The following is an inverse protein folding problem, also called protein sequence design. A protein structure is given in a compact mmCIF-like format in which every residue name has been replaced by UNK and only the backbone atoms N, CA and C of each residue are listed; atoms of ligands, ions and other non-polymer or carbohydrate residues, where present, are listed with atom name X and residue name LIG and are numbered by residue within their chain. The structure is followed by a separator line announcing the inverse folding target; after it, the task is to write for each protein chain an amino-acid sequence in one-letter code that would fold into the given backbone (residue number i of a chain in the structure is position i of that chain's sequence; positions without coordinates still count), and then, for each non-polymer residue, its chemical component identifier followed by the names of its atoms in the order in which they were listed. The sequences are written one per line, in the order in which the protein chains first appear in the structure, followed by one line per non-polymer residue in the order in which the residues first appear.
data_IF_655086858002
#
_entry.id   IF_655086858002
#
_cell.length_a   1.000
_cell.length_b   1.000
_cell.length_c   1.000
_cell.angle_alpha   90.00
_cell.angle_beta   90.00
_cell.angle_gamma   90.00
#
_symmetry.space_group_name_H-M   'P 1'
#
loop_
_entity.id
_entity.type
_entity.pdbx_description
1 polymer ?
#
# COMPACT_ATOMS: atom_id res chain seq x y z
N UNK A 1 -2.80 -3.45 1.83
CA UNK A 1 -3.41 -2.04 2.47
C UNK A 1 -3.32 -0.96 1.98
N UNK A 2 -4.24 -0.48 0.99
CA UNK A 2 -4.15 0.75 0.04
C UNK A 2 -3.90 2.02 0.30
N UNK A 3 -3.48 2.19 2.01
CA UNK A 3 -2.93 3.66 2.65
C UNK A 3 -2.22 3.82 1.58
N UNK A 4 -2.40 4.42 0.26
CA UNK A 4 -1.38 5.41 -0.64
C UNK A 4 -1.33 7.13 0.13
N UNK A 5 -0.47 6.60 1.48
CA UNK A 5 -0.48 7.78 2.37
C UNK A 5 -0.17 8.62 0.77
N UNK A 6 -0.33 10.29 1.33
CA UNK A 6 0.26 11.49 0.93
C UNK A 6 1.60 11.31 0.11
N UNK A 7 2.74 10.93 0.83
CA UNK A 7 3.64 10.53 0.88
C UNK A 7 4.48 9.85 -0.71
N UNK A 8 3.20 8.52 -1.07
CA UNK A 8 3.30 7.88 -2.26
C UNK A 8 2.64 8.66 -3.49
N UNK A 9 1.94 9.34 -3.02
CA UNK A 9 0.57 10.21 -3.91
C UNK A 9 2.18 11.43 -4.54
N UNK A 10 2.79 12.14 -3.52
CA UNK A 10 3.85 12.89 -4.07
C UNK A 10 4.61 12.26 -5.17
N UNK A 11 5.38 11.31 -4.87
CA UNK A 11 6.05 10.30 -5.46
C UNK A 11 5.56 9.97 -7.00
N UNK A 12 4.70 9.53 -7.29
CA UNK A 12 3.71 9.19 -8.33
C UNK A 12 3.65 10.51 -9.08
N UNK A 13 3.37 11.66 -8.44
CA UNK A 13 3.16 12.99 -8.89
C UNK A 13 4.17 13.62 -9.56
N UNK A 14 5.57 13.26 -8.87
CA UNK A 14 6.86 13.64 -9.30
C UNK A 14 7.17 13.26 -10.34
N UNK A 15 7.12 11.81 -10.90
CA UNK A 15 7.32 11.00 -11.96
C UNK A 15 6.16 11.54 -13.51
N UNK A 16 5.77 11.57 -13.14
CA UNK A 16 4.10 11.09 -14.28
C UNK A 16 2.91 12.22 -14.27
N UNK A 17 3.65 13.32 -12.96
CA UNK A 17 2.37 14.48 -13.07
C UNK A 17 1.17 14.44 -12.40
N UNK A 18 0.72 15.26 -11.46
CA UNK A 18 -0.77 14.90 -10.57
C UNK A 18 -1.77 14.30 -11.38
N UNK A 19 -1.79 14.67 -12.41
CA UNK A 19 -3.74 14.07 -13.20
C UNK A 19 -2.93 12.63 -14.00
N UNK A 20 -2.00 12.71 -14.46
CA UNK A 20 -1.94 11.25 -15.11
C UNK A 20 -1.81 10.32 -14.02
N UNK A 21 -1.07 10.84 -12.70
CA UNK A 21 -1.03 10.19 -11.12
C UNK A 21 -2.56 9.97 -10.39
N UNK A 22 -3.71 10.66 -10.59
CA UNK A 22 -5.02 10.44 -10.25
C UNK A 22 -5.76 9.56 -11.40
N UNK A 23 -5.48 9.69 -12.45
CA UNK A 23 -6.32 9.17 -13.65
C UNK A 23 -5.81 7.92 -13.26
N UNK A 24 -4.21 7.28 -13.29
CA UNK A 24 -3.87 5.79 -13.22
C UNK A 24 -4.45 5.51 -11.90
N UNK A 25 -4.79 5.90 -10.16
CA UNK A 25 -5.12 5.80 -9.60
C UNK A 25 -6.94 5.09 -9.60
N UNK A 26 -7.47 6.12 -10.53
CA UNK A 26 -9.07 5.75 -10.56
C UNK A 26 -9.07 4.56 -11.83
N UNK A 27 -8.64 4.42 -12.75
CA UNK A 27 -7.79 3.44 -13.41
C UNK A 27 -7.96 1.88 -12.68
N UNK A 28 -6.71 1.91 -11.91
CA UNK A 28 -6.29 0.79 -10.70
C UNK A 28 -8.04 0.27 -9.87
N UNK A 29 -8.65 1.77 -9.42
CA UNK A 29 -9.93 1.61 -8.60
C UNK A 29 -10.88 0.85 -9.79
N UNK A 30 -11.20 0.96 -10.45
CA UNK A 30 -12.06 0.84 -11.99
C UNK A 30 -11.97 -0.89 -11.58
N UNK A 31 -10.11 -1.11 -12.00
CA UNK A 31 -10.17 -2.55 -12.20
C UNK A 31 -10.46 -3.45 -10.38
N UNK A 32 -10.05 -2.61 -10.11
CA UNK A 32 -10.38 -3.45 -8.31
C UNK A 32 -12.10 -3.59 -8.36
N UNK A 33 -12.68 -2.66 -8.75
CA UNK A 33 -14.42 -2.68 -8.48
C UNK A 33 -14.73 -3.67 -9.63
N UNK A 34 -14.29 -3.59 -10.74
CA UNK A 34 -14.93 -4.49 -11.74
C UNK A 34 -14.42 -6.23 -11.46
N UNK A 35 -13.47 -6.25 -10.72
CA UNK A 35 -13.28 -7.47 -10.27
C UNK A 35 -14.01 -8.49 -9.17
N UNK A 36 -14.95 -7.67 -8.17
CA UNK A 36 -15.66 -7.91 -7.34
C UNK A 36 -15.45 -6.92 -6.35
N UNK A 37 -14.69 -5.55 -6.36
CA UNK A 37 -14.59 -4.67 -5.13
C UNK A 37 -16.28 -3.95 -5.41
N UNK A 38 -16.98 -3.62 -5.91
CA UNK A 38 -18.16 -2.72 -6.34
C UNK A 38 -18.85 -2.42 -5.27
N UNK A 39 -19.11 -3.42 -3.83
CA UNK A 39 -19.99 -2.96 -3.59
C UNK A 39 -19.44 -2.30 -2.46
N UNK A 40 -18.00 -1.88 -2.07
CA UNK A 40 -17.02 -1.69 -1.13
C UNK A 40 -17.34 0.48 -1.17
N UNK A 41 -17.31 0.21 0.27
CA UNK A 41 -17.58 2.03 0.16
C UNK A 41 -16.07 2.78 -0.24
N UNK A 42 -16.12 4.01 -0.85
CA UNK A 42 -15.59 5.00 -0.92
C UNK A 42 -15.20 6.46 0.17
N UNK A 43 -14.90 6.13 1.10
CA UNK A 43 -14.42 7.25 2.22
C UNK A 43 -13.48 8.06 1.71
N UNK A 44 -13.92 9.60 2.03
CA UNK A 44 -13.66 10.59 1.67
C UNK A 44 -13.65 11.69 2.54
N UNK A 45 -12.23 12.85 3.40
CA UNK A 45 -12.31 13.62 3.65
C UNK A 45 -13.40 15.11 3.36
N UNK A 46 -13.32 15.06 1.94
CA UNK A 46 -13.69 16.25 1.31
C UNK A 46 -15.43 16.24 1.70
N UNK A 47 -15.43 17.32 2.42
CA UNK A 47 -17.05 17.94 2.66
C UNK A 47 -17.62 17.64 4.54
N UNK A 48 -16.33 16.94 5.05
CA UNK A 48 -16.44 16.58 6.12
C UNK A 48 -16.27 17.66 7.57
N UNK A 49 -17.18 17.80 8.29
CA UNK A 49 -16.57 18.82 9.93
C UNK A 49 -15.20 19.06 9.90
N UNK A 50 -14.88 16.99 9.99
CA UNK A 50 -13.21 17.15 11.03
C UNK A 50 -12.37 17.57 10.16
N UNK A 51 -12.36 18.80 8.86
CA UNK A 51 -11.31 19.10 8.76
C UNK A 51 -10.97 20.54 9.51
N UNK A 52 -12.33 20.99 9.85
CA UNK A 52 -12.60 21.56 10.43
C UNK A 52 -12.43 22.20 12.15
N UNK A 53 -12.55 20.95 12.96
CA UNK A 53 -12.19 20.34 14.38
C UNK A 53 -10.88 20.09 14.37
N UNK A 54 -10.12 19.59 13.32
CA UNK A 54 -8.72 19.50 13.49
C UNK A 54 -8.41 21.20 13.09
N UNK A 55 -8.62 21.60 12.32
CA UNK A 55 -8.19 23.46 12.22
C UNK A 55 -8.18 23.92 13.98
N UNK A 56 -9.27 23.65 14.51
CA UNK A 56 -9.48 24.73 15.59
C UNK A 56 -8.80 23.55 16.70
N UNK A 57 -8.02 22.43 16.69
CA UNK A 57 -7.70 21.98 17.58
C UNK A 57 -6.19 21.62 17.21
N UNK A 58 -5.18 22.60 16.64
CA UNK A 58 -4.07 22.76 16.24
C UNK A 58 -3.34 21.56 15.29
N UNK A 59 -4.49 20.98 14.87
CA UNK A 59 -4.33 19.26 13.80
C UNK A 59 -4.33 19.41 12.47
N UNK A 60 -3.61 18.78 11.60
CA UNK A 60 -4.04 18.85 10.67
C UNK A 60 -4.78 17.75 9.33
N UNK A 61 -6.06 17.75 9.35
CA UNK A 61 -6.53 16.60 8.62
C UNK A 61 -5.89 16.55 6.83
N UNK A 62 -5.72 15.65 6.77
CA UNK A 62 -4.72 15.25 5.24
C UNK A 62 -6.13 14.96 4.57
N UNK A 63 -6.07 15.88 3.03
CA UNK A 63 -7.20 15.39 2.33
C UNK A 63 -7.10 13.91 1.45
N UNK A 64 -8.23 12.87 1.69
CA UNK A 64 -7.91 11.50 1.07
C UNK A 64 -9.30 10.89 0.17
N UNK A 65 -9.34 10.38 -0.52
CA UNK A 65 -10.45 9.68 -1.01
C UNK A 65 -9.43 7.89 -1.16
N UNK A 66 -10.67 7.29 -0.15
CA UNK A 66 -9.92 5.74 0.10
C UNK A 66 -10.99 4.93 -0.06
N UNK A 67 -10.48 3.10 -0.92
CA UNK A 67 -11.64 2.78 -0.93
C UNK A 67 -11.15 1.41 -0.04
N UNK A 68 -11.62 0.51 0.85
CA UNK A 68 -10.94 -0.28 1.92
C UNK A 68 -11.59 -1.68 1.43
N UNK A 69 -11.11 -2.45 0.61
CA UNK A 69 -11.63 -3.92 0.04
C UNK A 69 -11.67 -4.82 1.37
N UNK A 70 -11.10 -4.36 2.60
CA UNK A 70 -10.35 -6.05 3.41
C UNK A 70 -9.86 -6.89 2.89
N UNK A 71 -9.24 -7.93 3.79
CA UNK A 71 -8.41 -8.96 3.37
C UNK A 71 -9.72 -9.98 2.47
N UNK A 72 -11.06 -10.11 2.78
CA UNK A 72 -11.74 -11.22 2.39
C UNK A 72 -12.03 -10.57 0.67
N UNK A 73 -12.58 -9.51 0.53
CA UNK A 73 -12.72 -9.40 -0.49
C UNK A 73 -11.31 -8.80 -1.44
N UNK A 74 -10.29 -8.33 -0.97
CA UNK A 74 -8.91 -8.42 -1.61
C UNK A 74 -8.88 -9.84 -1.96
N UNK A 75 -9.08 -10.88 -1.96
CA UNK A 75 -8.87 -11.85 -2.12
C UNK A 75 -9.59 -12.45 -3.69
N UNK A 76 -10.81 -12.01 -3.41
CA UNK A 76 -11.94 -12.29 -4.27
C UNK A 76 -11.55 -11.70 -5.96
N UNK A 77 -11.27 -9.98 -5.41
CA UNK A 77 -10.49 -9.83 -6.46
C UNK A 77 -9.39 -10.09 -6.85
N UNK A 78 -8.38 -10.27 -6.34
CA UNK A 78 -6.91 -11.10 -6.60
C UNK A 78 -7.68 -12.40 -7.30
N UNK A 79 -8.25 -13.05 -7.16
CA UNK A 79 -8.95 -14.62 -8.08
C UNK A 79 -9.37 -14.28 -9.27
N UNK A 80 -10.56 -13.26 -8.92
CA UNK A 80 -11.01 -12.99 -10.65
C UNK A 80 -10.34 -12.51 -11.66
N UNK A 81 -9.05 -11.67 -11.22
CA UNK A 81 -7.77 -11.01 -11.94
C UNK A 81 -7.34 -12.01 -12.21
N UNK A 82 -6.83 -13.02 -11.69
CA UNK A 82 -5.82 -14.20 -12.00
C UNK A 82 -6.88 -15.20 -13.05
N UNK A 83 -7.96 -15.47 -12.68
CA UNK A 83 -8.95 -16.29 -13.72
C UNK A 83 -9.44 -15.21 -15.16
N UNK A 84 -9.10 -14.06 -15.50
CA UNK A 84 -9.13 -12.95 -16.20
C UNK A 84 -7.93 -13.73 -17.29
N UNK A 85 -6.53 -13.59 -16.54
CA UNK A 85 -5.27 -13.57 -17.18
C UNK A 85 -5.03 -14.94 -17.81
N UNK A 86 -4.77 -15.90 -16.97
CA UNK A 86 -4.49 -17.28 -16.44
C UNK A 86 -4.49 -17.93 -18.31
N UNK A 87 -5.35 -17.91 -18.68
CA UNK A 87 -5.79 -18.19 -20.24
C UNK A 87 -4.55 -17.74 -21.24
N UNK A 88 -4.29 -16.15 -21.05
CA UNK A 88 -3.53 -15.20 -21.89
C UNK A 88 -2.08 -15.03 -21.68
N UNK A 89 -1.46 -15.43 -20.66
CA UNK A 89 -0.34 -15.21 -19.68
C UNK A 89 -0.11 -16.16 -19.16
N UNK A 90 1.55 -16.86 -19.54
CA UNK A 90 2.00 -17.78 -18.81
C UNK A 90 2.49 -17.58 -17.25
N UNK A 91 1.72 -18.23 -16.46
CA UNK A 91 2.43 -17.81 -14.83
C UNK A 91 2.94 -19.01 -14.48
N UNK A 92 4.06 -18.65 -13.57
CA UNK A 92 5.17 -19.43 -12.73
C UNK A 92 5.00 -19.40 -11.33
N UNK A 93 4.46 -20.25 -10.51
CA UNK A 93 4.40 -19.82 -9.21
C UNK A 93 5.24 -20.70 -8.94
N UNK A 94 5.96 -20.61 -7.58
CA UNK A 94 6.44 -21.07 -6.31
C UNK A 94 7.93 -21.22 -7.30
N UNK A 95 8.49 -19.99 -8.22
CA UNK A 95 9.52 -20.20 -9.01
C UNK A 95 10.00 -18.80 -8.23
N UNK A 96 11.26 -18.76 -7.56
CA UNK A 96 12.41 -17.41 -7.27
C UNK A 96 12.82 -17.33 -8.18
N UNK A 97 12.80 -15.82 -8.81
CA UNK A 97 13.82 -15.61 -9.87
C UNK A 97 15.31 -15.53 -8.63
N UNK A 98 16.08 -15.69 -9.66
CA UNK A 98 17.67 -15.85 -8.62
C UNK A 98 18.33 -14.58 -9.33
N UNK A 99 18.39 -14.05 -10.47
CA UNK A 99 19.25 -13.49 -10.91
C UNK A 99 18.67 -12.65 -12.59
N UNK A 100 18.98 -11.49 -12.70
CA UNK A 100 18.25 -10.69 -13.92
C UNK A 100 19.69 -10.19 -14.26
N UNK A 101 19.92 -10.46 -16.26
CA UNK A 101 21.38 -9.78 -16.55
C UNK A 101 20.76 -9.14 -18.06
N UNK A 102 21.25 -7.98 -18.24
CA UNK A 102 21.20 -7.32 -19.74
C UNK A 102 21.63 -8.13 -20.92
N UNK A 103 20.73 -8.29 -21.93
CA UNK A 103 21.56 -8.87 -23.03
C UNK A 103 21.15 -7.95 -24.29
N UNK A 104 21.93 -8.40 -25.47
CA UNK A 104 21.79 -7.58 -26.22
C UNK A 104 19.94 -7.82 -26.56
N UNK A 105 19.34 -6.77 -26.49
CA UNK A 105 17.98 -6.09 -26.97
C UNK A 105 17.43 -6.46 -26.18
N UNK A 106 17.56 -7.37 -24.87
CA UNK A 106 16.68 -6.85 -23.44
C UNK A 106 16.95 -7.58 -22.35
N UNK A 107 16.22 -8.60 -21.84
CA UNK A 107 16.98 -9.27 -20.21
C UNK A 107 16.75 -10.66 -20.15
N UNK A 108 17.67 -11.04 -19.48
CA UNK A 108 17.78 -12.77 -19.57
C UNK A 108 17.87 -12.87 -17.49
N UNK A 109 16.42 -13.51 -17.66
CA UNK A 109 16.09 -13.68 -15.85
C UNK A 109 15.77 -14.97 -15.66
N UNK A 110 16.71 -15.45 -14.97
CA UNK A 110 17.41 -17.04 -14.44
C UNK A 110 16.28 -16.89 -13.26
N UNK A 111 15.78 -18.40 -13.23
CA UNK A 111 14.96 -18.82 -12.04
C UNK A 111 15.17 -20.72 -12.11
N UNK A 112 15.36 -21.16 -10.69
CA UNK A 112 15.49 -22.50 -10.27
C UNK A 112 17.23 -22.53 -11.51
N UNK A 113 16.84 -23.68 -12.10
CA UNK A 113 18.48 -23.97 -13.12
C UNK A 113 18.20 -23.76 -14.86
N UNK A 114 17.45 -23.00 -14.88
CA UNK A 114 16.59 -22.43 -16.26
C UNK A 114 16.71 -20.71 -16.35
N UNK A 115 16.50 -20.43 -17.72
CA UNK A 115 16.18 -18.80 -17.90
C UNK A 115 15.47 -18.47 -18.89
N UNK A 116 15.04 -17.51 -18.66
CA UNK A 116 14.07 -16.80 -19.82
C UNK A 116 14.40 -15.33 -20.52
N UNK A 117 14.39 -15.54 -21.81
CA UNK A 117 14.90 -13.94 -22.22
C UNK A 117 13.67 -12.89 -22.51
N UNK A 118 13.34 -12.00 -22.64
CA UNK A 118 12.31 -11.10 -22.70
C UNK A 118 12.79 -9.41 -22.71
N UNK A 119 12.25 -9.09 -23.74
CA UNK A 119 12.70 -7.52 -24.42
C UNK A 119 12.77 -6.52 -23.25
N UNK A 120 11.02 -6.74 -22.46
CA UNK A 120 11.36 -5.73 -21.23
C UNK A 120 10.78 -6.49 -20.17
N UNK A 121 11.24 -6.41 -18.79
CA UNK A 121 11.27 -6.95 -17.16
C UNK A 121 10.73 -5.80 -16.51
N UNK A 122 9.70 -6.03 -16.07
CA UNK A 122 8.81 -5.52 -14.77
C UNK A 122 9.38 -6.53 -13.38
N UNK A 123 9.86 -5.68 -12.63
CA UNK A 123 9.77 -5.94 -11.18
C UNK A 123 9.26 -5.59 -10.30
N UNK A 124 8.39 -6.36 -9.73
CA UNK A 124 7.60 -5.97 -8.80
C UNK A 124 7.75 -6.70 -7.29
N UNK A 125 8.62 -6.84 -6.45
CA UNK A 125 8.81 -8.04 -5.66
C UNK A 125 8.62 -7.80 -4.10
N UNK A 126 7.86 -6.36 -3.98
CA UNK A 126 7.60 -6.26 -2.56
C UNK A 126 8.65 -5.97 -1.21
N UNK A 127 8.38 -6.14 0.08
CA UNK A 127 9.13 -6.41 0.98
C UNK A 127 10.00 -7.26 1.14
N UNK A 128 9.47 -8.82 0.93
CA UNK A 128 10.24 -10.01 0.97
C UNK A 128 11.41 -9.65 0.32
N UNK A 129 11.06 -9.16 -0.90
CA UNK A 129 11.98 -8.92 -2.16
C UNK A 129 13.23 -8.01 -1.63
N UNK A 130 13.50 -7.39 -0.74
CA UNK A 130 14.00 -5.53 -0.63
C UNK A 130 15.46 -5.95 -1.12
N UNK A 131 16.11 -7.41 -0.36
CA UNK A 131 17.15 -7.53 -0.66
C UNK A 131 17.51 -7.87 -1.95
N UNK A 132 17.03 -8.64 -2.41
CA UNK A 132 16.92 -9.20 -3.65
C UNK A 132 16.99 -8.20 -4.82
N UNK A 133 16.08 -7.51 -5.05
CA UNK A 133 16.25 -6.46 -5.53
C UNK A 133 17.35 -5.41 -5.49
N UNK A 134 17.71 -5.13 -4.29
CA UNK A 134 19.54 -4.12 -3.76
C UNK A 134 20.25 -4.91 -4.80
N UNK A 135 20.13 -6.19 -4.50
CA UNK A 135 21.16 -6.86 -5.10
C UNK A 135 21.00 -6.65 -6.57
N UNK A 136 20.16 -7.14 -7.11
CA UNK A 136 20.07 -6.60 -8.76
C UNK A 136 20.26 -5.55 -9.26
N UNK A 137 19.89 -4.19 -8.65
CA UNK A 137 20.34 -2.93 -8.75
C UNK A 137 21.50 -2.39 -9.01
N UNK A 138 22.22 -3.01 -7.80
CA UNK A 138 23.98 -2.87 -7.79
C UNK A 138 24.55 -3.57 -8.94
N UNK A 139 24.05 -4.99 -9.26
CA UNK A 139 24.82 -5.75 -10.44
C UNK A 139 24.38 -4.41 -11.85
N UNK A 140 23.58 -4.20 -12.23
CA UNK A 140 22.90 -3.76 -13.21
C UNK A 140 22.91 -1.87 -13.15
N UNK A 141 24.27 -1.62 -12.20
CA UNK A 141 24.42 -0.35 -11.64
C UNK A 141 23.16 0.52 -11.72
N UNK A 142 22.29 0.60 -10.80
CA UNK A 142 21.12 1.04 -11.25
C UNK A 142 21.12 1.69 -9.81
N UNK A 143 21.28 3.31 -9.89
CA UNK A 143 21.40 3.66 -9.10
C UNK A 143 20.44 3.76 -7.48
N UNK A 144 20.14 3.76 -6.31
CA UNK A 144 19.11 3.32 -5.38
C UNK A 144 19.74 4.60 -4.69
N UNK A 145 18.35 4.78 -3.81
CA UNK A 145 18.52 5.98 -2.83
C UNK A 145 17.26 5.34 -1.34
N UNK A 146 17.74 5.64 -0.01
CA UNK A 146 17.54 5.80 1.20
C UNK A 146 16.19 6.42 1.46
N UNK A 147 14.92 5.71 1.15
CA UNK A 147 13.61 6.38 1.77
C UNK A 147 13.75 6.28 3.23
N UNK A 148 12.90 7.76 3.34
CA UNK A 148 12.62 7.49 4.72
C UNK A 148 11.69 6.85 5.30
N UNK A 149 11.95 6.17 6.50
CA UNK A 149 11.13 5.65 7.25
C UNK A 149 10.24 6.17 8.55
N UNK A 150 9.06 5.39 8.49
CA UNK A 150 8.32 6.22 10.00
C UNK A 150 8.08 5.08 10.62
N UNK A 151 8.66 5.85 12.20
CA UNK A 151 8.75 4.95 13.22
C UNK A 151 7.40 5.33 14.03
N UNK A 152 6.53 4.57 14.88
CA UNK A 152 5.53 4.85 15.59
C UNK A 152 5.01 3.78 16.26
N UNK A 153 4.28 3.59 16.78
CA UNK A 153 3.67 2.91 18.07
C UNK A 153 2.22 2.53 17.44
N UNK A 154 1.58 1.22 17.98
CA UNK A 154 0.28 0.82 17.40
C UNK A 154 -0.17 0.84 18.54
N UNK A 155 -1.55 1.51 18.51
CA UNK A 155 -2.15 1.54 19.79
C UNK A 155 -3.43 0.75 19.28
N UNK A 156 -3.66 0.13 20.10
CA UNK A 156 -5.17 -0.88 20.57
C UNK A 156 -6.13 0.21 21.40
N UNK A 157 -7.58 0.46 21.34
CA UNK A 157 -8.55 1.53 22.31
C UNK A 157 -10.07 0.66 21.80
N UNK A 158 -11.15 0.50 22.88
CA UNK A 158 -12.17 0.40 22.70
C UNK A 158 -12.38 1.30 21.03
N UNK A 159 -13.59 0.63 20.71
CA UNK A 159 -14.00 0.94 19.10
C UNK A 159 -14.88 2.46 19.33
N UNK A 160 -15.31 2.99 20.75
CA UNK A 160 -16.28 3.65 20.59
C UNK A 160 -16.02 4.43 20.82
N UNK A 161 -14.62 4.76 21.02
CA UNK A 161 -13.44 6.05 21.23
C UNK A 161 -13.42 6.36 20.23
N UNK A 162 -13.12 5.88 18.56
CA UNK A 162 -12.94 6.42 17.52
C UNK A 162 -14.19 6.40 16.83
N UNK A 163 -15.16 5.50 17.08
CA UNK A 163 -16.35 5.35 15.86
C UNK A 163 -16.64 6.79 14.68
N UNK A 164 -16.90 7.79 15.93
CA UNK A 164 -17.40 9.26 15.32
C UNK A 164 -16.10 9.38 14.02
N UNK A 165 -15.23 8.98 13.91
CA UNK A 165 -14.06 9.57 13.48
C UNK A 165 -14.03 8.27 12.36
N UNK A 166 -14.10 6.27 12.75
CA UNK A 166 -14.16 5.70 11.67
C UNK A 166 -15.36 5.18 10.90
N UNK A 167 -16.19 5.40 11.47
CA UNK A 167 -17.87 5.51 10.87
C UNK A 167 -17.83 6.12 9.43
N UNK A 168 -17.29 7.37 9.50
CA UNK A 168 -17.02 8.64 8.05
C UNK A 168 -16.57 8.21 7.28
N UNK A 169 -14.43 8.10 8.17
CA UNK A 169 -13.50 7.79 7.32
C UNK A 169 -13.03 6.81 6.93
N UNK A 170 -13.64 5.78 7.84
CA UNK A 170 -12.92 4.62 8.11
C UNK A 170 -11.12 4.85 8.66
N UNK A 171 -10.14 5.61 7.65
CA UNK A 171 -9.36 5.52 8.09
C UNK A 171 -8.98 6.99 7.85
N UNK A 172 -8.10 7.94 8.97
CA UNK A 172 -7.83 9.51 8.98
C UNK A 172 -6.25 9.92 9.10
N UNK A 173 -5.82 10.72 8.33
CA UNK A 173 -4.39 10.85 8.77
C UNK A 173 -4.28 12.51 9.12
N UNK A 174 -4.36 12.39 10.32
CA UNK A 174 -4.34 12.91 11.23
C UNK A 174 -2.73 13.57 11.43
N UNK A 175 -2.25 15.19 10.94
CA UNK A 175 -1.04 15.65 11.29
C UNK A 175 -0.97 16.56 12.66
N UNK A 176 -0.36 16.54 13.48
CA UNK A 176 -0.03 16.99 14.72
C UNK A 176 1.71 17.35 14.50
N UNK A 177 2.13 18.88 14.96
CA UNK A 177 3.48 19.18 15.31
C UNK A 177 3.92 19.11 16.32
N UNK A 178 4.69 18.55 16.99
CA UNK A 178 4.99 18.69 18.52
C UNK A 178 5.56 20.32 18.83
N UNK A 179 4.84 20.55 20.04
CA UNK A 179 5.45 22.23 20.36
C UNK A 179 7.19 22.46 20.84
N UNK A 180 7.63 21.13 21.62
CA UNK A 180 8.77 21.19 22.06
C UNK A 180 9.91 21.00 21.26
N UNK A 181 9.76 19.43 20.50
CA UNK A 181 10.79 19.32 19.10
C UNK A 181 10.04 19.71 17.66
N UNK A 182 9.19 19.95 17.77
CA UNK A 182 8.73 20.38 16.51
C UNK A 182 8.37 18.96 15.12
N UNK A 183 8.58 18.20 16.10
CA UNK A 183 8.39 16.60 15.12
C UNK A 183 7.06 16.48 14.48
N UNK A 184 7.22 16.15 13.11
CA UNK A 184 5.45 15.21 12.84
C UNK A 184 4.67 14.32 12.98
N UNK A 185 4.27 14.07 13.76
CA UNK A 185 3.27 13.15 14.31
C UNK A 185 2.24 12.86 13.20
N UNK A 186 2.04 11.63 12.85
CA UNK A 186 0.44 10.94 12.19
C UNK A 186 0.31 10.19 12.17
N UNK A 187 -1.20 10.27 12.33
CA UNK A 187 -2.15 8.97 12.63
C UNK A 187 -1.58 8.03 11.49
N UNK A 188 -1.82 7.01 11.27
CA UNK A 188 -1.12 5.93 10.20
C UNK A 188 -2.35 5.39 9.66
N UNK A 189 -2.01 3.66 9.54
CA UNK A 189 -3.50 2.82 9.42
C UNK A 189 -4.39 2.59 10.73
N UNK A 190 -5.80 2.56 10.50
CA UNK A 190 -6.46 2.76 11.05
C UNK A 190 -7.45 1.51 10.62
N UNK A 191 -7.67 0.47 11.96
CA UNK A 191 -8.08 -0.86 11.66
C UNK A 191 -9.29 -1.18 12.55
N UNK A 192 -10.58 -0.73 12.24
CA UNK A 192 -12.15 -0.20 13.05
C UNK A 192 -12.41 -2.00 13.33
N UNK A 193 -12.49 -2.16 14.68
CA UNK A 193 -12.98 -3.42 14.94
C UNK A 193 -11.46 -4.58 14.90
N UNK A 194 -10.78 -3.99 14.74
CA UNK A 194 -9.20 -4.65 14.25
C UNK A 194 -8.61 -5.31 15.67
N UNK A 195 -7.60 -5.98 15.42
CA UNK A 195 -6.68 -6.25 16.73
C UNK A 195 -5.25 -5.75 16.52
N UNK A 196 -4.02 -5.60 17.10
CA UNK A 196 -2.67 -5.71 17.05
C UNK A 196 -1.81 -6.97 17.08
N UNK A 197 -1.58 -7.49 16.10
CA UNK A 197 -0.61 -8.64 15.76
C UNK A 197 0.19 -8.22 15.25
N UNK A 198 1.78 -9.70 15.78
CA UNK A 198 2.78 -9.54 15.91
C UNK A 198 3.25 -10.00 14.41
N UNK A 199 4.01 -9.30 13.33
CA UNK A 199 4.72 -9.79 12.69
C UNK A 199 6.11 -9.75 12.87
N UNK A 200 7.18 -10.88 11.96
CA UNK A 200 8.34 -11.21 12.38
C UNK A 200 8.54 -11.71 10.79
N UNK A 201 9.72 -10.73 10.34
CA UNK A 201 10.32 -10.54 9.37
C UNK A 201 11.82 -10.72 9.28
N UNK A 202 12.42 -12.13 9.47
CA UNK A 202 13.97 -12.36 9.49
C UNK A 202 14.32 -12.11 10.82
N UNK A 203 13.72 -12.15 11.98
CA UNK A 203 14.16 -12.18 13.30
C UNK A 203 13.49 -10.68 14.15
N UNK A 204 13.43 -9.52 13.07
CA UNK A 204 12.87 -8.21 13.32
C UNK A 204 11.35 -7.90 13.68
N UNK A 205 11.00 -8.39 14.76
CA UNK A 205 9.62 -8.08 15.12
C UNK A 205 8.56 -6.71 15.50
N UNK A 206 7.79 -6.80 14.33
CA UNK A 206 6.86 -5.36 14.22
C UNK A 206 5.36 -5.44 14.22
N UNK A 207 4.86 -4.47 14.50
CA UNK A 207 3.84 -4.66 15.22
C UNK A 207 2.55 -4.43 14.04
N UNK A 208 1.53 -4.73 13.25
CA UNK A 208 0.47 -4.81 12.14
C UNK A 208 -0.67 -4.39 13.37
N UNK A 209 -1.85 -3.61 12.80
CA UNK A 209 -3.55 -3.88 12.91
C UNK A 209 -3.87 -4.97 11.40
N UNK A 210 -4.90 -5.98 11.98
CA UNK A 210 -5.64 -6.21 11.25
C UNK A 210 -7.66 -6.26 11.80
N UNK A 211 -8.55 -6.16 10.19
CA UNK A 211 -9.29 -6.12 10.34
C UNK A 211 -10.35 -7.32 9.76
N UNK A 212 -11.14 -7.14 10.36
CA UNK A 212 -11.98 -8.71 9.38
C UNK A 212 -13.18 -8.02 9.07
N UNK A 213 -13.63 -7.95 7.81
CA UNK A 213 -15.46 -7.50 7.65
C UNK A 213 -16.26 -8.55 8.33
N UNK A 214 -17.60 -8.05 9.49
CA UNK A 214 -18.05 -9.01 10.42
C UNK A 214 -17.75 -9.32 11.56
N UNK A 215 -16.43 -8.90 11.92
CA UNK A 215 -16.70 -9.12 13.46
C UNK A 215 -17.26 -7.95 13.89
N UNK A 216 -18.25 -8.07 14.36
CA UNK A 216 -18.94 -7.43 15.35
C UNK A 216 -18.53 -8.04 16.40
N UNK A 217 -17.56 -7.66 17.37
CA UNK A 217 -17.40 -7.85 18.60
C UNK A 217 -17.15 -6.43 19.09
#
# INVERSE_FOLDING_TARGET
SSAASDVYKRQLYEYIGRDQAINLMKYVDTINTSHGGEETHMYSTAGTKFKTLCMQNKLKLLDASVRHLGTDINYVVLENMYNEMKDHIDFYFNTPVSNIEVIDGGYRVFYKDEYMDCDKCIVSVGRSGSKWIENVCQKLEIPTKSNRVDIGVRVELPAVIFSHLTDELYESKIVYRTEKFEDLVRTFCMNPNGIVVNENTNGIVTVNGHSYEGSDK
#
